data_IF_862931112270
#
_entry.id   IF_862931112270
#
_cell.length_a   1.000
_cell.length_b   1.000
_cell.length_c   1.000
_cell.angle_alpha   90.00
_cell.angle_beta   90.00
_cell.angle_gamma   90.00
#
_symmetry.space_group_name_H-M   'P 1'
#
loop_
_entity.id
_entity.type
_entity.pdbx_description
1 polymer ?
#
# COMPACT_ATOMS: atom_id res chain seq x y z
N UNK A 1 52.10 -21.07 -80.81
CA UNK A 1 52.04 -22.36 -81.36
C UNK A 1 50.60 -22.99 -81.53
N UNK A 2 50.09 -22.98 -82.56
CA UNK A 2 49.00 -23.77 -83.17
C UNK A 2 48.67 -25.16 -82.94
N UNK A 3 47.59 -25.79 -81.69
CA UNK A 3 46.77 -26.70 -82.31
C UNK A 3 45.35 -26.35 -82.43
N UNK A 4 44.96 -27.28 -82.90
CA UNK A 4 43.40 -27.37 -83.53
C UNK A 4 42.66 -28.12 -83.25
N UNK A 5 40.97 -27.40 -83.33
CA UNK A 5 39.94 -28.28 -83.31
C UNK A 5 39.56 -29.45 -82.67
N UNK A 6 38.76 -29.79 -82.04
CA UNK A 6 37.60 -30.51 -82.53
C UNK A 6 36.18 -30.37 -81.76
N UNK A 7 35.21 -29.60 -81.50
CA UNK A 7 34.31 -29.53 -81.08
C UNK A 7 32.98 -30.93 -81.14
N UNK A 8 32.71 -31.43 -80.20
CA UNK A 8 31.08 -31.89 -80.39
C UNK A 8 30.49 -31.47 -79.29
N UNK A 9 28.99 -30.35 -79.98
CA UNK A 9 28.07 -30.36 -79.20
C UNK A 9 27.74 -31.24 -77.99
N UNK A 10 27.96 -31.33 -76.77
CA UNK A 10 26.85 -31.99 -76.29
C UNK A 10 25.33 -31.12 -75.63
N UNK A 11 24.42 -31.53 -76.06
CA UNK A 11 22.98 -31.00 -75.67
C UNK A 11 22.47 -31.05 -74.05
N UNK A 12 22.12 -29.72 -73.74
CA UNK A 12 21.47 -28.92 -73.13
C UNK A 12 20.34 -29.90 -72.54
N UNK A 13 20.40 -30.66 -71.29
CA UNK A 13 19.11 -31.43 -71.15
C UNK A 13 18.40 -30.88 -69.93
N UNK A 14 17.40 -30.05 -70.35
CA UNK A 14 17.07 -29.43 -69.14
C UNK A 14 16.06 -30.48 -68.35
N UNK A 15 16.70 -30.61 -67.10
CA UNK A 15 15.90 -31.49 -66.09
C UNK A 15 14.68 -31.14 -65.41
N UNK A 16 13.62 -31.18 -65.68
CA UNK A 16 12.10 -30.43 -65.20
C UNK A 16 12.09 -31.22 -63.59
N UNK A 17 12.78 -30.37 -63.03
CA UNK A 17 12.26 -30.71 -61.71
C UNK A 17 10.89 -30.91 -61.06
N UNK A 18 10.35 -31.71 -61.25
CA UNK A 18 8.49 -31.97 -60.91
C UNK A 18 8.86 -31.49 -59.21
N UNK A 19 8.68 -30.70 -58.57
CA UNK A 19 9.18 -30.11 -57.27
C UNK A 19 6.98 -30.96 -56.63
N UNK A 20 7.31 -31.93 -56.18
CA UNK A 20 6.27 -32.27 -55.60
C UNK A 20 5.94 -31.61 -54.20
N UNK A 21 4.63 -30.93 -54.12
CA UNK A 21 4.40 -29.88 -52.89
C UNK A 21 3.53 -31.46 -52.71
N UNK A 22 3.73 -32.51 -51.97
CA UNK A 22 3.37 -33.38 -51.07
C UNK A 22 2.47 -32.31 -50.01
N UNK A 23 1.16 -31.66 -50.23
CA UNK A 23 -0.15 -31.56 -49.55
C UNK A 23 0.52 -32.56 -48.33
N UNK A 24 0.48 -32.05 -47.11
CA UNK A 24 0.47 -33.51 -45.99
C UNK A 24 -0.89 -32.68 -45.39
N UNK A 25 -1.74 -33.09 -45.64
CA UNK A 25 -3.28 -33.69 -44.86
C UNK A 25 -2.92 -34.12 -43.85
N UNK A 26 -2.80 -33.10 -42.96
CA UNK A 26 -2.89 -33.72 -41.27
C UNK A 26 -3.93 -34.69 -40.78
N UNK A 27 -4.56 -36.02 -41.04
CA UNK A 27 -5.36 -36.74 -40.66
C UNK A 27 -6.30 -36.65 -39.44
N UNK A 28 -7.48 -35.89 -39.43
CA UNK A 28 -7.75 -35.54 -38.06
C UNK A 28 -7.79 -36.89 -37.02
N UNK A 29 -6.90 -36.44 -35.40
CA UNK A 29 -7.12 -37.38 -35.03
C UNK A 29 -8.32 -38.19 -34.60
N UNK A 30 -8.05 -39.82 -34.59
CA UNK A 30 -9.20 -40.94 -34.54
C UNK A 30 -9.75 -41.05 -32.71
N UNK A 31 -9.43 -40.37 -32.02
CA UNK A 31 -10.32 -40.13 -30.73
C UNK A 31 -10.52 -38.34 -30.34
N UNK A 32 -10.49 -37.54 -31.26
CA UNK A 32 -10.88 -36.07 -30.88
C UNK A 32 -11.87 -35.93 -30.22
N UNK A 33 -11.97 -35.51 -29.22
CA UNK A 33 -13.36 -35.02 -28.21
C UNK A 33 -14.53 -34.21 -29.50
N UNK A 34 -15.72 -34.37 -28.87
CA UNK A 34 -16.52 -33.83 -29.62
C UNK A 34 -16.59 -32.75 -27.89
N UNK A 35 -16.13 -31.44 -27.90
CA UNK A 35 -15.90 -30.52 -26.85
C UNK A 35 -17.06 -29.45 -27.13
N UNK A 36 -18.14 -29.20 -25.81
CA UNK A 36 -18.78 -28.40 -26.22
C UNK A 36 -18.17 -27.37 -26.27
N UNK A 37 -18.53 -25.82 -27.37
CA UNK A 37 -18.21 -24.43 -26.51
C UNK A 37 -18.52 -24.02 -25.62
N UNK A 38 -19.29 -24.17 -24.50
CA UNK A 38 -19.25 -23.58 -23.21
C UNK A 38 -18.56 -24.18 -22.33
N UNK A 39 -17.35 -25.24 -22.87
CA UNK A 39 -16.64 -25.70 -21.63
C UNK A 39 -15.09 -25.29 -22.33
N UNK A 40 -14.84 -24.85 -23.65
CA UNK A 40 -13.73 -24.18 -23.71
C UNK A 40 -13.29 -22.77 -23.50
N UNK A 41 -12.10 -22.44 -23.47
CA UNK A 41 -11.86 -21.09 -23.46
C UNK A 41 -12.05 -20.47 -24.64
N UNK A 42 -12.66 -19.59 -24.94
CA UNK A 42 -12.75 -18.54 -25.95
C UNK A 42 -11.23 -18.15 -26.25
N UNK A 43 -10.96 -18.17 -27.52
CA UNK A 43 -9.52 -17.60 -28.20
C UNK A 43 -9.58 -16.24 -28.07
N UNK A 44 -10.69 -15.26 -27.68
CA UNK A 44 -10.80 -14.05 -27.46
C UNK A 44 -11.65 -13.62 -26.54
N UNK A 45 -11.51 -12.87 -25.36
CA UNK A 45 -12.40 -11.90 -24.32
C UNK A 45 -12.20 -10.67 -24.03
N UNK A 46 -13.43 -9.99 -24.80
CA UNK A 46 -13.60 -8.64 -24.56
C UNK A 46 -13.65 -8.12 -23.17
N UNK A 47 -12.96 -7.54 -22.41
CA UNK A 47 -12.81 -6.85 -20.73
C UNK A 47 -12.37 -5.72 -21.09
N UNK A 48 -13.20 -4.89 -19.83
CA UNK A 48 -12.77 -3.48 -19.56
C UNK A 48 -11.26 -3.13 -19.70
N UNK A 49 -10.43 -3.96 -19.71
CA UNK A 49 -8.69 -4.34 -19.64
C UNK A 49 -8.64 -4.00 -21.35
N UNK A 50 -9.08 -4.34 -22.30
CA UNK A 50 -8.91 -4.63 -23.41
C UNK A 50 -9.58 -6.41 -23.83
N UNK A 51 -9.23 -6.44 -25.32
CA UNK A 51 -9.31 -7.77 -25.26
C UNK A 51 -8.15 -8.51 -24.88
N UNK A 52 -8.33 -9.57 -24.69
CA UNK A 52 -7.63 -11.04 -23.70
C UNK A 52 -7.58 -12.24 -24.82
N UNK A 53 -6.58 -12.30 -25.12
CA UNK A 53 -6.27 -13.40 -26.42
C UNK A 53 -5.53 -14.62 -26.10
N UNK A 54 -6.14 -15.98 -26.48
CA UNK A 54 -5.92 -17.57 -25.66
C UNK A 54 -5.28 -18.09 -27.49
N UNK A 55 -4.51 -18.81 -26.77
CA UNK A 55 -4.38 -19.96 -27.70
C UNK A 55 -3.77 -21.21 -26.76
N UNK A 56 -4.88 -22.07 -27.13
CA UNK A 56 -4.95 -23.63 -26.84
C UNK A 56 -4.96 -23.25 -25.20
N UNK A 57 -6.16 -22.15 -24.72
CA UNK A 57 -5.87 -21.89 -23.20
C UNK A 57 -5.01 -20.99 -22.58
N UNK A 58 -3.66 -20.84 -23.44
CA UNK A 58 -2.51 -20.10 -22.81
C UNK A 58 -2.46 -19.11 -22.99
N UNK A 59 -2.91 -17.84 -22.18
CA UNK A 59 -2.40 -16.28 -23.23
C UNK A 59 -1.47 -16.12 -23.50
N UNK A 60 -1.36 -14.91 -24.77
CA UNK A 60 -0.68 -14.22 -25.68
C UNK A 60 0.81 -13.40 -24.70
N UNK A 61 1.39 -12.95 -24.84
CA UNK A 61 2.33 -11.83 -24.29
C UNK A 61 1.48 -10.84 -23.96
N UNK A 62 1.02 -10.38 -24.70
CA UNK A 62 0.76 -9.17 -24.78
C UNK A 62 -1.06 -9.09 -23.18
N UNK A 63 -1.76 -10.28 -23.67
CA UNK A 63 -2.69 -10.24 -22.32
C UNK A 63 -1.77 -11.06 -21.20
N UNK A 64 -1.18 -11.72 -21.22
CA UNK A 64 -0.18 -11.56 -19.67
C UNK A 64 0.49 -10.13 -19.26
N UNK A 65 1.44 -9.31 -20.06
CA UNK A 65 1.44 -7.98 -19.82
C UNK A 65 0.02 -7.12 -19.03
N UNK A 66 -0.54 -7.33 -19.66
CA UNK A 66 -2.17 -6.42 -19.61
C UNK A 66 -2.56 -6.90 -18.20
N UNK A 67 -2.73 -8.00 -18.20
CA UNK A 67 -3.30 -8.85 -16.81
C UNK A 67 -2.41 -8.34 -15.77
N UNK A 68 -1.08 -8.40 -16.07
CA UNK A 68 -0.18 -7.77 -15.06
C UNK A 68 -0.51 -6.36 -14.82
N UNK A 69 -0.31 -5.77 -15.10
CA UNK A 69 -0.47 -4.02 -15.38
C UNK A 69 -1.47 -3.92 -14.61
N UNK A 70 -2.62 -4.54 -15.19
CA UNK A 70 -4.10 -4.51 -14.23
C UNK A 70 -3.85 -4.55 -12.68
N UNK A 71 -3.23 -5.69 -12.40
CA UNK A 71 -3.22 -6.81 -11.21
C UNK A 71 -2.28 -5.13 -10.40
N UNK A 72 -0.99 -4.52 -10.79
CA UNK A 72 -0.81 -3.36 -10.29
C UNK A 72 -1.12 -2.58 -9.97
N UNK A 73 -2.04 -2.14 -11.15
CA UNK A 73 -2.92 -0.88 -10.92
C UNK A 73 -3.75 -1.08 -9.57
N UNK A 74 -4.55 -2.59 -9.40
CA UNK A 74 -5.58 -2.74 -8.50
C UNK A 74 -4.93 -2.73 -7.22
N UNK A 75 -3.61 -3.17 -7.24
CA UNK A 75 -2.85 -3.07 -5.80
C UNK A 75 -2.40 -1.89 -5.36
N UNK A 76 -2.30 -1.27 -6.27
CA UNK A 76 -2.12 0.25 -6.29
C UNK A 76 -3.05 0.95 -5.70
N UNK A 77 -4.05 0.81 -6.12
CA UNK A 77 -5.50 1.49 -5.58
C UNK A 77 -5.49 1.10 -3.83
N UNK A 78 -5.19 -0.24 -3.58
CA UNK A 78 -5.82 -0.96 -2.93
C UNK A 78 -4.76 -0.34 -1.63
N UNK A 79 -3.15 -0.26 -2.06
CA UNK A 79 -2.31 0.56 -1.03
C UNK A 79 -2.13 2.15 -0.76
N UNK A 80 -3.36 2.74 -1.84
CA UNK A 80 -3.97 3.82 -1.81
C UNK A 80 -4.50 3.94 -0.61
N UNK A 81 -6.05 3.25 -0.43
CA UNK A 81 -7.13 3.30 0.31
C UNK A 81 -6.36 2.79 1.58
N UNK A 82 -5.71 1.95 1.66
CA UNK A 82 -5.53 1.04 3.06
C UNK A 82 -4.67 2.16 3.43
N UNK A 83 -3.72 2.65 2.69
CA UNK A 83 -2.34 3.34 3.60
C UNK A 83 -3.07 5.36 4.13
N UNK A 84 -3.96 5.75 3.80
CA UNK A 84 -4.78 7.16 3.98
C UNK A 84 -4.46 7.40 5.54
N UNK A 85 -4.72 6.43 6.48
CA UNK A 85 -4.60 6.58 7.81
C UNK A 85 -3.14 7.00 8.09
N UNK A 86 -2.15 6.17 7.59
CA UNK A 86 -0.94 6.14 8.07
C UNK A 86 -0.29 7.32 7.36
N UNK A 87 -0.86 7.45 6.11
CA UNK A 87 -0.59 8.71 5.52
C UNK A 87 -0.67 10.63 6.06
N UNK A 88 -2.07 10.32 6.47
CA UNK A 88 -2.36 11.45 7.82
C UNK A 88 -1.89 11.54 8.42
N UNK A 89 -1.68 10.56 9.23
CA UNK A 89 -1.14 10.79 10.44
C UNK A 89 0.54 11.13 10.62
N UNK A 90 1.26 10.94 9.50
CA UNK A 90 2.57 11.01 8.84
C UNK A 90 2.95 12.81 8.32
N UNK A 91 2.09 12.32 7.69
CA UNK A 91 2.06 14.52 7.17
C UNK A 91 1.83 15.56 8.51
N UNK A 92 0.99 15.13 9.14
CA UNK A 92 0.49 15.83 10.34
C UNK A 92 1.55 15.88 10.94
N UNK A 93 1.82 15.00 11.60
CA UNK A 93 3.13 14.84 12.45
C UNK A 93 4.77 15.53 11.27
N UNK A 94 4.72 15.43 10.55
CA UNK A 94 5.65 16.12 9.92
C UNK A 94 4.98 17.77 9.63
N UNK A 95 4.07 18.53 9.36
CA UNK A 95 3.52 19.68 9.93
C UNK A 95 3.90 19.91 11.33
N UNK A 96 3.76 19.63 12.23
CA UNK A 96 3.90 20.04 14.00
C UNK A 96 5.33 19.83 14.00
N UNK A 97 6.24 18.95 13.19
CA UNK A 97 7.89 19.24 13.30
C UNK A 97 8.69 20.33 12.68
N UNK A 98 7.86 20.65 11.80
CA UNK A 98 7.72 21.87 10.92
C UNK A 98 7.45 22.88 10.97
N UNK A 99 6.48 23.28 12.36
CA UNK A 99 6.00 24.14 13.07
C UNK A 99 6.89 24.57 14.26
N UNK A 100 7.72 23.28 15.07
CA UNK A 100 8.53 23.56 15.89
C UNK A 100 8.01 22.47 16.91
N UNK A 101 7.16 21.99 16.52
CA UNK A 101 6.81 20.82 17.86
C UNK A 101 7.78 19.34 17.55
N UNK A 102 9.01 19.18 18.64
CA UNK A 102 9.72 18.72 18.71
C UNK A 102 9.37 17.57 19.81
N UNK A 103 10.92 16.27 19.57
CA UNK A 103 10.19 15.96 20.97
C UNK A 103 10.42 15.77 21.70
N UNK A 104 10.60 17.30 22.38
CA UNK A 104 10.75 17.80 24.06
C UNK A 104 9.52 19.15 24.27
N UNK A 105 8.96 19.77 23.03
CA UNK A 105 7.82 20.60 22.85
C UNK A 105 6.82 20.02 22.61
N UNK A 106 4.83 20.31 22.98
CA UNK A 106 3.99 20.29 22.91
C UNK A 106 3.21 21.31 21.82
N UNK A 107 2.64 21.04 20.75
CA UNK A 107 2.13 21.61 19.74
C UNK A 107 0.75 22.35 21.09
N UNK A 108 0.71 23.60 21.35
CA UNK A 108 -0.86 24.34 21.53
C UNK A 108 -1.38 24.99 20.46
N UNK A 109 -2.77 24.87 20.33
CA UNK A 109 -3.20 25.87 19.96
C UNK A 109 -4.02 26.97 21.04
N UNK A 110 -3.63 28.26 21.10
CA UNK A 110 -3.66 28.85 21.93
C UNK A 110 -4.71 29.74 22.15
N UNK A 111 -5.42 30.12 21.43
CA UNK A 111 -7.16 30.27 21.06
C UNK A 111 -7.89 28.89 20.10
N UNK A 112 -9.28 29.28 20.33
CA UNK A 112 -10.02 28.57 19.98
C UNK A 112 -10.42 27.92 18.22
N UNK A 113 -10.58 27.21 17.71
CA UNK A 113 -10.34 26.74 16.14
C UNK A 113 -11.67 27.63 15.68
N UNK A 114 -10.86 28.20 14.37
CA UNK A 114 -11.68 28.66 13.32
C UNK A 114 -11.78 28.32 11.94
N UNK A 115 -12.27 28.87 10.91
CA UNK A 115 -12.24 28.64 9.81
C UNK A 115 -10.41 28.99 9.27
N UNK A 116 -9.46 29.50 9.53
CA UNK A 116 -8.39 29.85 9.57
C UNK A 116 -7.41 28.54 10.14
N UNK A 117 -7.74 27.79 10.97
CA UNK A 117 -6.81 26.92 11.24
C UNK A 117 -6.57 25.54 10.82
N UNK A 118 -5.49 25.21 10.72
CA UNK A 118 -5.00 24.05 9.86
C UNK A 118 -5.06 23.02 10.72
N UNK A 119 -6.64 22.21 10.66
CA UNK A 119 -5.93 20.67 11.51
C UNK A 119 -7.29 20.76 10.38
N UNK A 120 -7.33 19.08 10.44
CA UNK A 120 -8.67 18.24 9.98
C UNK A 120 -9.37 18.14 10.84
N UNK A 121 -10.82 18.98 10.62
CA UNK A 121 -12.06 18.79 11.04
C UNK A 121 -12.00 18.86 12.49
N UNK A 122 -11.41 20.16 12.91
CA UNK A 122 -11.19 20.40 14.49
C UNK A 122 -12.67 21.10 15.11
N UNK A 123 -13.28 20.85 16.37
CA UNK A 123 -13.80 21.12 17.43
C UNK A 123 -13.56 22.98 17.62
N UNK A 124 -14.19 23.55 17.79
CA UNK A 124 -14.62 25.28 17.71
C UNK A 124 -14.77 25.70 18.92
N UNK A 125 -14.75 24.80 20.19
CA UNK A 125 -15.13 24.70 21.19
C UNK A 125 -14.59 24.76 22.48
N UNK A 126 -12.88 23.89 22.27
CA UNK A 126 -12.01 23.11 22.81
C UNK A 126 -10.43 24.09 22.32
N UNK A 127 -9.10 24.02 23.66
CA UNK A 127 -8.24 24.32 23.15
C UNK A 127 -7.68 22.65 23.08
N UNK A 128 -7.06 22.43 21.99
CA UNK A 128 -6.38 21.30 21.62
C UNK A 128 -4.52 21.29 21.93
N UNK A 129 -4.31 20.26 22.19
CA UNK A 129 -2.57 19.81 22.95
C UNK A 129 -2.80 18.64 22.27
N UNK A 130 -1.40 19.10 21.16
CA UNK A 130 -0.97 17.51 20.25
C UNK A 130 0.67 17.64 20.60
N UNK A 131 0.90 16.30 20.28
CA UNK A 131 2.45 16.10 20.08
C UNK A 131 2.55 14.65 19.13
N UNK A 132 3.37 14.14 18.70
CA UNK A 132 3.84 13.16 17.92
C UNK A 132 5.30 12.18 18.73
N UNK A 133 4.66 11.44 19.65
CA UNK A 133 6.01 10.44 19.99
C UNK A 133 6.48 9.62 19.46
N UNK A 134 8.04 9.65 19.30
CA UNK A 134 8.10 8.32 18.50
C UNK A 134 9.36 7.82 19.71
N UNK A 135 9.14 6.04 19.56
CA UNK A 135 9.32 4.97 20.21
C UNK A 135 10.84 4.50 20.04
N UNK A 136 11.37 4.99 18.95
CA UNK A 136 12.55 3.85 18.26
C UNK A 136 13.50 4.26 18.77
N UNK A 137 13.85 5.07 20.07
CA UNK A 137 14.72 4.88 20.94
C UNK A 137 14.42 4.35 22.41
N UNK A 138 13.50 4.33 22.83
CA UNK A 138 12.77 2.81 23.36
C UNK A 138 11.41 3.90 24.24
N UNK A 139 10.97 3.69 25.27
CA UNK A 139 10.19 3.88 25.98
C UNK A 139 9.78 4.76 26.48
N UNK A 140 9.19 6.15 26.62
CA UNK A 140 8.60 7.29 26.63
C UNK A 140 7.75 7.33 27.56
N UNK A 141 7.45 8.17 28.60
CA UNK A 141 6.76 8.80 29.99
C UNK A 141 5.90 10.14 29.36
N UNK A 142 4.51 9.85 29.15
CA UNK A 142 3.56 11.00 29.23
C UNK A 142 3.15 11.61 30.59
N UNK A 143 3.41 12.67 30.84
CA UNK A 143 2.80 13.15 32.30
C UNK A 143 1.38 13.71 31.78
N UNK A 144 0.70 13.48 31.94
CA UNK A 144 -1.06 14.39 31.90
C UNK A 144 -1.23 14.56 32.60
N UNK A 145 -1.59 15.97 32.59
CA UNK A 145 -2.62 16.63 33.70
C UNK A 145 -3.88 16.63 33.89
N UNK A 146 -4.31 16.63 35.01
CA UNK A 146 -5.66 16.84 35.06
C UNK A 146 -6.43 17.90 34.21
N UNK A 147 -7.67 17.34 34.04
CA UNK A 147 -8.16 18.08 33.24
C UNK A 147 -8.07 17.66 31.25
N UNK A 148 -6.99 17.44 30.80
CA UNK A 148 -7.04 16.63 29.88
C UNK A 148 -7.54 15.75 29.66
N UNK A 149 -7.98 15.57 28.20
CA UNK A 149 -8.68 14.59 27.49
C UNK A 149 -8.47 14.41 25.99
N UNK A 150 -8.15 13.23 25.85
CA UNK A 150 -8.54 12.45 24.45
C UNK A 150 -7.44 11.70 24.31
N UNK A 151 -7.61 11.04 22.77
CA UNK A 151 -6.78 9.64 22.33
C UNK A 151 -5.44 9.30 22.47
N UNK A 152 -4.29 8.53 22.45
CA UNK A 152 -3.17 8.38 22.05
C UNK A 152 -3.94 7.32 20.75
N UNK A 153 -3.56 7.41 19.66
CA UNK A 153 -3.45 6.66 18.30
C UNK A 153 -2.41 6.16 17.79
N UNK A 154 -2.16 4.97 17.21
CA UNK A 154 -0.94 4.78 16.75
C UNK A 154 -0.40 5.47 15.27
N UNK A 155 0.21 4.85 14.75
CA UNK A 155 1.03 5.67 13.58
C UNK A 155 -0.05 5.24 12.65
N UNK A 156 -1.08 4.28 12.38
CA UNK A 156 -1.69 3.66 11.17
C UNK A 156 -3.24 4.52 12.12
N UNK A 157 -3.80 5.42 12.89
CA UNK A 157 -4.82 6.18 13.50
C UNK A 157 -5.55 5.43 14.31
N UNK A 158 -5.04 3.52 14.71
CA UNK A 158 -6.17 3.39 15.37
C UNK A 158 -6.07 3.72 16.97
N UNK A 159 -6.80 3.25 17.49
CA UNK A 159 -6.92 3.87 19.15
C UNK A 159 -5.85 2.86 19.83
N UNK A 160 -5.31 3.48 20.73
CA UNK A 160 -4.29 2.64 21.44
C UNK A 160 -4.98 2.67 23.37
N UNK A 161 -5.26 3.87 24.20
CA UNK A 161 -5.73 4.28 25.00
C UNK A 161 -6.57 5.76 25.12
N UNK A 162 -7.20 5.66 25.60
CA UNK A 162 -7.67 7.54 26.33
C UNK A 162 -6.73 7.76 27.45
N UNK A 163 -6.40 9.58 27.29
CA UNK A 163 -5.91 9.98 28.55
C UNK A 163 -7.41 10.72 29.09
N UNK A 164 -7.46 11.21 30.17
CA UNK A 164 -8.57 12.03 30.97
C UNK A 164 -9.57 11.04 31.49
N UNK A 165 -10.70 11.69 31.66
CA UNK A 165 -11.87 10.93 32.29
C UNK A 165 -12.53 9.90 32.01
N UNK A 166 -12.00 9.17 30.14
CA UNK A 166 -11.93 7.97 30.05
C UNK A 166 -11.06 7.27 29.43
N UNK A 167 -10.18 7.47 30.69
CA UNK A 167 -8.68 6.86 30.62
C UNK A 167 -8.54 6.19 31.99
N UNK A 168 -7.47 5.08 32.19
CA UNK A 168 -6.90 4.69 33.55
C UNK A 168 -6.93 5.76 34.78
N UNK A 169 -6.21 7.22 34.23
CA UNK A 169 -5.86 8.35 34.87
C UNK A 169 -7.67 9.09 35.79
N UNK A 170 -8.74 8.63 35.18
CA UNK A 170 -10.23 9.01 35.52
C UNK A 170 -10.53 10.69 35.75
N UNK A 171 -9.43 11.16 34.59
CA UNK A 171 -9.50 12.92 34.35
C UNK A 171 -8.47 13.24 35.94
N UNK A 172 -7.88 12.46 36.83
CA UNK A 172 -6.93 13.27 37.83
C UNK A 172 -5.68 13.54 37.28
N UNK A 173 -5.21 13.29 36.24
CA UNK A 173 -3.68 13.11 35.60
C UNK A 173 -3.15 11.37 35.79
N UNK A 174 -1.69 11.86 35.42
CA UNK A 174 -0.53 10.47 35.71
C UNK A 174 0.44 10.02 34.35
N UNK A 175 0.99 9.00 35.04
CA UNK A 175 1.76 8.90 34.02
C UNK A 175 1.80 7.73 32.84
N UNK A 176 1.82 7.87 31.96
CA UNK A 176 1.57 6.35 31.12
C UNK A 176 3.51 6.43 30.21
N UNK A 177 3.36 5.03 30.59
CA UNK A 177 4.65 4.87 30.08
C UNK A 177 4.23 4.36 28.75
N UNK A 178 4.89 4.66 27.77
CA UNK A 178 4.30 4.23 26.51
C UNK A 178 5.65 3.40 25.83
N UNK A 179 5.26 2.00 25.58
CA UNK A 179 6.11 1.03 25.11
C UNK A 179 6.26 0.25 24.21
N UNK A 180 7.43 0.72 23.30
CA UNK A 180 7.39 0.48 21.78
C UNK A 180 7.12 -1.20 21.09
N UNK A 181 6.64 -1.08 20.38
CA UNK A 181 6.45 -2.94 19.68
C UNK A 181 7.50 -3.55 20.03
N UNK A 182 7.51 -4.53 20.75
CA UNK A 182 9.17 -5.59 20.85
C UNK A 182 9.88 -5.47 21.98
N UNK A 183 9.44 -4.28 22.87
CA UNK A 183 10.52 -4.05 23.56
C UNK A 183 10.40 -5.28 24.41
N UNK A 184 11.85 -6.01 25.33
CA UNK A 184 12.09 -7.04 26.05
C UNK A 184 12.79 -6.46 27.46
N UNK A 185 12.96 -4.83 27.69
CA UNK A 185 13.26 -4.58 28.87
C UNK A 185 12.42 -4.98 29.96
N UNK A 186 12.46 -4.54 31.23
CA UNK A 186 12.28 -4.42 32.43
C UNK A 186 11.54 -3.06 32.42
N UNK A 187 10.01 -3.22 32.54
CA UNK A 187 9.32 -2.41 32.79
C UNK A 187 8.95 -1.96 34.85
N UNK A 188 8.63 -0.54 35.24
CA UNK A 188 8.14 -0.40 36.64
C UNK A 188 7.06 -1.43 36.94
N UNK A 189 7.12 -1.86 37.94
CA UNK A 189 5.84 -2.44 38.58
C UNK A 189 4.82 -1.71 38.96
N UNK A 190 4.95 -0.40 39.54
CA UNK A 190 3.88 0.82 39.58
C UNK A 190 4.53 2.29 39.62
N UNK A 191 3.49 2.99 39.49
CA UNK A 191 3.66 4.10 39.17
C UNK A 191 3.24 4.70 38.06
N UNK A 192 3.00 3.65 36.68
CA UNK A 192 2.54 4.19 35.79
C UNK A 192 1.58 3.38 35.00
N UNK A 193 0.95 3.76 34.42
CA UNK A 193 -0.26 3.22 33.46
C UNK A 193 0.46 2.46 31.95
N UNK A 194 1.15 2.03 32.12
CA UNK A 194 1.66 0.58 30.87
C UNK A 194 0.99 0.82 29.65
N UNK A 195 1.17 1.40 28.62
CA UNK A 195 0.60 1.08 27.32
C UNK A 195 1.69 0.97 25.93
N UNK A 196 0.96 -0.34 25.65
CA UNK A 196 1.90 -1.05 24.72
C UNK A 196 1.22 -0.70 23.21
N UNK A 197 1.80 0.06 22.26
CA UNK A 197 1.92 0.83 20.99
C UNK A 197 2.38 -0.63 20.21
N UNK A 198 1.57 -0.75 19.40
CA UNK A 198 1.59 -1.50 17.98
C UNK A 198 2.68 -0.87 17.15
N UNK A 199 3.11 0.25 16.91
CA UNK A 199 3.95 1.16 16.10
C UNK A 199 4.87 1.97 17.01
N UNK A 200 5.57 2.51 16.16
CA UNK A 200 6.98 3.22 16.94
C UNK A 200 6.16 4.68 17.01
N UNK A 201 5.35 5.23 16.39
CA UNK A 201 4.79 6.69 16.33
C UNK A 201 3.39 6.37 17.05
N UNK A 202 3.10 7.16 18.09
CA UNK A 202 1.66 7.26 19.00
C UNK A 202 1.51 8.80 18.39
N UNK A 203 0.27 9.14 17.87
CA UNK A 203 -0.10 10.90 17.59
C UNK A 203 -1.19 10.56 19.50
N UNK A 204 -0.80 12.03 19.90
CA UNK A 204 -1.51 12.25 20.84
C UNK A 204 -2.26 13.71 20.56
N UNK A 205 -3.99 13.73 20.69
CA UNK A 205 -5.04 14.68 20.18
C UNK A 205 -5.76 14.78 21.83
N UNK A 206 -5.30 15.94 22.25
CA UNK A 206 -5.84 16.00 23.87
C UNK A 206 -6.75 17.84 23.50
N UNK A 207 -8.23 17.57 24.27
CA UNK A 207 -8.44 18.59 24.53
C UNK A 207 -8.19 19.59 25.93
N UNK A 208 -8.15 20.33 26.25
CA UNK A 208 -8.69 21.10 27.87
C UNK A 208 -9.83 21.95 27.09
N UNK A 209 -10.41 21.63 28.72
CA UNK A 209 -11.73 21.98 28.32
C UNK A 209 -11.38 23.62 29.84
N UNK A 210 -11.72 24.75 29.35
CA UNK A 210 -12.30 26.00 30.14
C UNK A 210 -13.00 26.07 30.74
N UNK A 211 -12.98 25.88 31.89
CA UNK A 211 -13.24 25.74 33.14
C UNK A 211 -14.09 27.15 33.56
N UNK A 212 -13.38 28.37 33.09
CA UNK A 212 -13.57 29.73 33.98
C UNK A 212 -14.07 30.52 32.96
N UNK A 213 -14.48 30.48 31.49
CA UNK A 213 -14.16 31.03 30.65
C UNK A 213 -15.03 31.88 30.49
#
# INVERSE_FOLDING_TARGET
MKFNHLCPTVTLSLALAAVCSANVVFAEPKYKADVPSSILTPNEVKTRLGTLRFKDGAPDAETVKLAYDNLDFMRGVQAFLDGIPAASVYAMCKGFEGAGVDSQAYGIWEALMDARSLLLTPNSSTIYVTHCFDLKDGPVVLEASPGLLGPLDDAYFRHIIDVGLTGPDKGKGGKYLLVPPGYEGKLPEEGYFIVHSPTYTIWQLSRAFVKDG
#
